data_IF_840758315023
#
_entry.id   IF_840758315023
#
_cell.length_a   1.000
_cell.length_b   1.000
_cell.length_c   1.000
_cell.angle_alpha   90.00
_cell.angle_beta   90.00
_cell.angle_gamma   90.00
#
_symmetry.space_group_name_H-M   'P 1'
#
loop_
_entity.id
_entity.type
_entity.pdbx_description
1 polymer ?
#
# COMPACT_ATOMS: atom_id res chain seq x y z
N UNK A 1 -11.05 -7.29 7.54
CA UNK A 1 -10.64 -6.54 5.72
C UNK A 1 -9.68 -5.78 5.91
N UNK A 2 -8.94 -5.84 5.73
CA UNK A 2 -7.88 -4.72 5.89
C UNK A 2 -7.86 -3.94 4.49
N UNK A 3 -7.64 -2.72 4.58
CA UNK A 3 -7.76 -1.40 3.38
C UNK A 3 -6.46 -1.36 3.18
N UNK A 4 -6.18 -1.26 1.47
CA UNK A 4 -5.18 -0.86 1.14
C UNK A 4 -5.21 0.24 0.12
N UNK A 5 -4.61 1.15 0.22
CA UNK A 5 -4.37 2.25 -0.81
C UNK A 5 -3.53 1.94 -1.76
N UNK A 6 -3.17 2.07 -3.10
CA UNK A 6 -3.04 1.07 -3.97
C UNK A 6 -2.52 2.89 -5.11
N UNK A 7 -0.96 3.08 -5.40
CA UNK A 7 -0.95 4.02 -5.98
C UNK A 7 -1.51 3.97 -7.54
N UNK A 8 -2.05 5.11 -8.40
CA UNK A 8 -2.49 4.50 -9.60
C UNK A 8 -1.37 4.20 -10.99
N UNK A 9 -1.86 2.91 -11.69
CA UNK A 9 -0.90 2.72 -12.92
C UNK A 9 -0.56 1.21 -12.39
N UNK A 10 -0.77 0.85 -10.95
CA UNK A 10 -0.46 -0.88 -10.57
C UNK A 10 -1.65 -1.56 -10.64
N UNK A 11 -2.58 -1.81 -11.44
CA UNK A 11 -4.01 -2.21 -11.84
C UNK A 11 -3.43 -3.96 -11.64
N UNK A 12 -2.56 -4.62 -12.09
CA UNK A 12 -2.39 -5.96 -11.71
C UNK A 12 -1.85 -5.78 -10.07
N UNK A 13 -1.34 -5.29 -9.84
CA UNK A 13 -1.29 -5.36 -8.26
C UNK A 13 -2.61 -5.19 -7.30
N UNK A 14 -3.14 -4.14 -7.64
CA UNK A 14 -4.55 -3.90 -6.95
C UNK A 14 -5.37 -5.31 -7.34
N UNK A 15 -5.72 -5.92 -8.36
CA UNK A 15 -6.20 -6.88 -9.11
C UNK A 15 -5.69 -8.04 -7.94
N UNK A 16 -4.50 -8.40 -7.71
CA UNK A 16 -3.89 -9.45 -7.40
C UNK A 16 -4.77 -9.40 -5.93
N UNK A 17 -4.32 -8.01 -5.19
CA UNK A 17 -4.48 -7.75 -3.65
C UNK A 17 -6.07 -8.03 -3.81
N UNK A 18 -6.96 -7.30 -4.43
CA UNK A 18 -8.52 -7.79 -4.23
C UNK A 18 -8.86 -9.22 -4.21
N UNK A 19 -8.40 -10.00 -5.45
CA UNK A 19 -8.00 -11.44 -5.41
C UNK A 19 -7.82 -12.29 -4.22
N UNK A 20 -7.20 -11.50 -3.20
CA UNK A 20 -6.45 -11.88 -1.77
C UNK A 20 -7.56 -12.05 -0.76
N UNK A 21 -8.42 -10.82 -0.50
CA UNK A 21 -9.57 -10.16 0.21
C UNK A 21 -9.12 -9.27 0.99
N UNK A 22 -8.25 -8.29 0.33
CA UNK A 22 -7.80 -6.89 0.86
C UNK A 22 -9.00 -5.83 0.12
N UNK A 23 -9.21 -4.73 0.49
CA UNK A 23 -9.94 -3.65 -0.03
C UNK A 23 -9.26 -3.19 -0.65
N UNK A 24 -9.16 -2.43 -1.93
CA UNK A 24 -8.56 -1.57 -1.73
C UNK A 24 -9.55 -0.21 -2.32
N UNK A 25 -8.86 0.86 -1.40
CA UNK A 25 -9.50 2.40 -1.32
C UNK A 25 -8.39 3.37 -2.34
N UNK A 26 -9.09 4.27 -2.29
CA UNK A 26 -8.44 5.96 -2.65
C UNK A 26 -7.64 6.50 -1.30
N UNK A 27 -6.66 6.80 -1.78
CA UNK A 27 -6.08 7.90 -0.79
C UNK A 27 -7.21 8.73 0.28
N UNK A 28 -7.99 9.33 -0.55
CA UNK A 28 -8.90 10.20 0.09
C UNK A 28 -10.03 9.50 0.35
N UNK A 29 -10.35 8.21 0.62
CA UNK A 29 -11.18 7.83 1.17
C UNK A 29 -12.42 8.25 2.50
N UNK A 30 -10.98 8.71 3.20
CA UNK A 30 -11.75 9.04 4.88
C UNK A 30 -11.48 8.05 5.68
N UNK A 31 -11.51 6.75 5.64
CA UNK A 31 -11.36 5.83 6.31
C UNK A 31 -9.90 5.13 6.58
N UNK A 32 -9.77 4.51 7.80
CA UNK A 32 -8.43 4.01 8.07
C UNK A 32 -7.47 3.33 6.83
N UNK A 33 -6.70 3.56 6.92
CA UNK A 33 -5.69 3.14 5.84
C UNK A 33 -4.57 2.19 6.52
N UNK A 34 -4.44 0.70 6.40
CA UNK A 34 -3.70 -0.37 6.95
C UNK A 34 -2.68 -0.41 5.88
N UNK A 35 -2.55 -0.19 5.01
CA UNK A 35 -1.07 -0.29 4.29
C UNK A 35 -1.99 0.87 2.69
N UNK A 36 -0.67 1.51 2.18
CA UNK A 36 0.10 2.00 1.09
C UNK A 36 1.17 1.48 0.37
N UNK A 37 0.72 0.86 -0.96
CA UNK A 37 1.31 0.62 -2.10
C UNK A 37 1.79 1.44 -3.01
N UNK A 38 2.86 1.38 -3.29
CA UNK A 38 3.59 2.77 -4.12
C UNK A 38 5.00 2.06 -5.00
N UNK A 39 4.96 2.18 -6.07
CA UNK A 39 6.23 2.25 -6.83
C UNK A 39 7.20 3.94 -6.95
N UNK A 40 6.86 4.92 -7.35
CA UNK A 40 7.54 5.85 -6.80
C UNK A 40 7.38 6.85 -5.80
N UNK A 41 8.23 7.28 -5.39
CA UNK A 41 7.97 8.71 -3.94
C UNK A 41 7.59 9.88 -4.59
N UNK A 42 7.86 10.41 -6.29
CA UNK A 42 7.33 11.32 -5.98
C UNK A 42 5.83 11.44 -6.80
N UNK A 43 5.00 10.42 -7.29
CA UNK A 43 3.45 10.62 -7.75
C UNK A 43 3.03 9.75 -6.22
N UNK A 44 3.30 8.71 -5.70
CA UNK A 44 2.43 8.00 -4.42
C UNK A 44 2.71 8.80 -3.09
N UNK A 45 3.78 9.79 -3.10
CA UNK A 45 3.68 10.47 -1.58
C UNK A 45 3.29 12.10 -1.83
N UNK A 46 3.15 12.51 -2.99
CA UNK A 46 2.78 14.03 -3.30
C UNK A 46 1.55 13.96 -3.15
N UNK A 47 0.61 12.95 -3.18
CA UNK A 47 -0.80 12.31 -2.83
C UNK A 47 -0.94 12.61 -1.46
N UNK A 48 -0.54 11.92 -0.84
CA UNK A 48 -0.21 11.54 0.30
C UNK A 48 0.32 13.21 1.03
N UNK A 49 0.83 14.41 0.98
CA UNK A 49 1.39 15.04 1.47
C UNK A 49 -0.05 16.26 1.55
N UNK A 50 -0.67 16.06 0.10
CA UNK A 50 -2.11 16.78 0.27
C UNK A 50 -3.27 16.22 1.22
N UNK A 51 -3.24 14.92 1.26
CA UNK A 51 -3.98 14.46 2.09
C UNK A 51 -3.46 13.90 3.06
N UNK A 52 -2.14 14.43 3.87
CA UNK A 52 -2.81 13.96 5.58
C UNK A 52 -3.36 14.07 6.23
N UNK A 53 -4.49 14.59 6.18
CA UNK A 53 -6.00 14.62 6.75
C UNK A 53 -6.06 13.59 7.48
N UNK A 54 -5.39 13.18 8.08
CA UNK A 54 -5.71 12.14 9.80
C UNK A 54 -5.99 10.64 9.89
N UNK A 55 -6.21 10.23 8.61
CA UNK A 55 -6.22 8.82 8.38
C UNK A 55 -5.36 7.90 8.15
N UNK A 56 -4.00 8.24 7.22
CA UNK A 56 -3.06 7.69 6.81
C UNK A 56 -1.92 7.16 8.52
N UNK A 57 -2.56 7.79 9.78
CA UNK A 57 -1.86 7.37 10.66
C UNK A 57 -1.75 6.02 11.13
N UNK A 58 -0.17 5.49 11.00
CA UNK A 58 -0.15 4.16 11.06
C UNK A 58 -0.45 2.80 10.04
N UNK A 59 -0.44 3.62 8.83
CA UNK A 59 -0.55 2.78 7.43
C UNK A 59 1.23 2.28 6.80
N UNK A 60 1.42 0.90 6.99
CA UNK A 60 2.44 0.60 6.45
C UNK A 60 2.72 1.10 5.00
N UNK A 61 4.31 1.59 4.96
CA UNK A 61 4.39 2.27 3.28
C UNK A 61 5.06 0.71 2.46
N UNK A 62 4.45 0.31 1.73
CA UNK A 62 4.92 -0.74 0.99
C UNK A 62 5.25 0.09 -0.65
N UNK A 63 6.90 -0.34 -1.20
CA UNK A 63 7.01 0.07 -2.17
C UNK A 63 7.45 -1.28 -3.24
N UNK A 64 6.94 -1.07 -4.33
CA UNK A 64 6.49 -2.47 -5.41
C UNK A 64 7.68 -2.91 -5.93
N UNK A 65 8.52 -2.03 -5.96
CA UNK A 65 9.87 -1.95 -6.75
C UNK A 65 10.37 -3.40 -6.26
N UNK A 66 11.17 -4.50 -7.40
CA UNK A 66 11.37 -5.96 -7.42
C UNK A 66 10.88 -6.89 -6.04
N UNK A 67 9.88 -6.04 -6.03
CA UNK A 67 8.53 -7.16 -5.32
C UNK A 67 7.54 -8.05 -5.47
N UNK A 68 7.79 -9.11 -5.24
CA UNK A 68 6.84 -10.09 -6.07
C UNK A 68 5.26 -10.07 -4.79
N UNK A 69 4.02 -10.33 -5.38
CA UNK A 69 2.81 -9.89 -4.54
C UNK A 69 2.51 -10.99 -3.58
N UNK A 70 2.99 -12.09 -3.50
CA UNK A 70 3.41 -12.65 -2.27
C UNK A 70 4.84 -11.86 -1.44
N UNK A 71 5.43 -11.34 -1.49
CA UNK A 71 6.43 -10.54 -0.62
C UNK A 71 5.28 -9.32 -0.01
N UNK A 72 4.73 -8.70 -1.05
CA UNK A 72 3.81 -7.31 -0.60
C UNK A 72 2.82 -8.00 0.34
N UNK A 73 2.18 -9.26 -0.01
CA UNK A 73 1.23 -9.50 0.89
C UNK A 73 1.72 -9.80 2.05
N UNK A 74 2.77 -10.65 2.67
CA UNK A 74 3.67 -10.62 3.82
C UNK A 74 3.62 -9.78 4.59
N UNK A 75 4.46 -8.51 4.08
CA UNK A 75 4.47 -7.24 4.22
C UNK A 75 3.30 -6.65 5.05
N UNK A 76 1.85 -6.81 4.14
CA UNK A 76 0.32 -6.41 4.77
C UNK A 76 0.82 -6.84 6.13
N UNK A 77 0.91 -8.38 6.12
CA UNK A 77 0.02 -9.22 7.18
C UNK A 77 0.82 -9.41 8.54
N UNK A 78 2.59 -9.29 8.32
CA UNK A 78 2.96 -8.96 9.33
C UNK A 78 3.66 -7.54 9.82
N UNK A 79 3.30 -6.87 9.03
CA UNK A 79 3.61 -5.59 9.12
C UNK A 79 5.30 -5.09 9.08
N UNK A 80 6.16 -6.65 8.27
CA UNK A 80 7.76 -6.02 8.63
C UNK A 80 7.64 -6.43 7.37
N UNK A 81 8.94 -6.02 6.86
CA UNK A 81 9.87 -6.05 5.76
C UNK A 81 10.89 -6.98 6.12
N UNK A 82 10.77 -7.80 4.75
CA UNK A 82 12.33 -9.35 4.91
C UNK A 82 13.68 -8.12 5.31
N UNK A 83 14.06 -9.15 6.13
CA UNK A 83 15.43 -8.40 6.65
C UNK A 83 16.45 -7.95 5.03
N UNK A 84 17.06 -6.23 5.82
CA UNK A 84 17.09 -5.93 4.64
C UNK A 84 18.92 -6.22 4.24
N UNK A 85 19.38 -6.81 4.85
CA UNK A 85 20.74 -7.45 5.25
C UNK A 85 20.78 -9.02 5.27
N UNK A 86 21.48 -9.90 3.95
CA UNK A 86 21.40 -11.06 3.98
C UNK A 86 23.38 -10.89 3.97
#
# INVERSE_FOLDING_TARGET
MKRIAVEQGLEDIKSALESRGYEIVDYNDGGHIDAIVYRSIYDGLKNLNNSVDSNAYGAILINVNNKTIDEIQQIIETRRYENLFI
#
